data_IF_167858649528
#
_entry.id   IF_167858649528
#
_cell.length_a   1.000
_cell.length_b   1.000
_cell.length_c   1.000
_cell.angle_alpha   90.00
_cell.angle_beta   90.00
_cell.angle_gamma   90.00
#
_symmetry.space_group_name_H-M   'P 1'
#
loop_
_entity.id
_entity.type
_entity.pdbx_description
1 polymer ?
#
# COMPACT_ATOMS: atom_id res chain seq x y z
N UNK A 1 10.15 -2.28 -4.12
CA UNK A 1 9.12 -3.06 -3.71
C UNK A 1 7.75 -3.69 -4.61
N UNK A 2 7.37 -2.92 -5.49
CA UNK A 2 7.26 -3.65 -6.70
C UNK A 2 7.27 -2.70 -7.92
N UNK A 3 7.55 -2.79 -9.54
CA UNK A 3 7.28 -2.10 -10.53
C UNK A 3 6.67 -1.66 -10.76
N UNK A 4 6.02 -0.81 -12.02
CA UNK A 4 5.17 -0.58 -13.19
C UNK A 4 4.94 -1.43 -14.01
N UNK A 5 3.77 -1.70 -14.48
CA UNK A 5 3.30 -3.25 -15.45
C UNK A 5 3.54 -4.39 -15.08
N UNK A 6 4.04 -4.65 -14.29
CA UNK A 6 4.47 -5.96 -13.11
C UNK A 6 3.21 -6.45 -12.86
N UNK A 7 3.01 -7.66 -13.12
CA UNK A 7 1.52 -8.25 -12.52
C UNK A 7 1.54 -7.93 -10.61
N UNK A 8 0.45 -7.91 -10.64
CA UNK A 8 0.35 -7.38 -9.22
C UNK A 8 0.13 -8.71 -8.32
N UNK A 9 0.47 -9.47 -8.20
CA UNK A 9 0.48 -10.44 -7.21
C UNK A 9 0.15 -10.52 -5.67
N UNK A 10 1.01 -9.28 -5.22
CA UNK A 10 0.44 -8.91 -3.76
C UNK A 10 0.40 -7.41 -3.27
N UNK A 11 -0.53 -7.62 -2.82
CA UNK A 11 -0.48 -5.83 -1.81
C UNK A 11 0.26 -5.95 -0.81
N UNK A 12 0.37 -4.75 -0.03
CA UNK A 12 1.34 -4.38 1.15
C UNK A 12 0.50 -3.23 1.83
N UNK A 13 0.74 -3.48 2.84
CA UNK A 13 0.08 -2.51 4.27
C UNK A 13 2.07 -1.55 5.02
N UNK A 14 2.20 -0.63 4.53
CA UNK A 14 3.43 0.11 5.21
C UNK A 14 3.08 0.16 6.84
N UNK A 15 3.75 -0.84 7.54
CA UNK A 15 4.62 -0.60 8.77
C UNK A 15 5.08 0.56 9.46
N UNK A 16 6.41 0.55 9.10
CA UNK A 16 7.49 1.65 9.26
C UNK A 16 7.86 1.96 8.39
N UNK A 17 8.73 3.15 7.81
CA UNK A 17 8.71 3.87 6.77
C UNK A 17 7.85 4.56 5.55
N UNK A 18 8.86 5.34 4.91
CA UNK A 18 8.32 6.00 3.63
C UNK A 18 8.58 5.51 2.55
N UNK A 19 7.27 5.79 1.53
CA UNK A 19 7.18 5.13 0.23
C UNK A 19 7.07 6.15 -0.82
N UNK A 20 7.67 5.94 -2.13
CA UNK A 20 7.29 7.02 -2.94
C UNK A 20 6.91 6.49 -4.00
N UNK A 21 5.68 6.42 -4.59
CA UNK A 21 4.64 6.11 -5.70
C UNK A 21 5.62 7.20 -7.06
N UNK A 22 5.94 6.31 -7.82
CA UNK A 22 6.62 7.33 -8.94
C UNK A 22 5.89 6.53 -10.38
N UNK A 23 5.33 7.54 -11.26
CA UNK A 23 5.22 6.47 -12.24
C UNK A 23 5.76 7.23 -13.63
N UNK A 24 6.30 6.35 -14.16
CA UNK A 24 7.13 6.38 -15.69
C UNK A 24 6.60 7.43 -16.80
N UNK A 25 6.57 8.31 -17.41
CA UNK A 25 5.95 8.86 -18.55
C UNK A 25 6.93 8.28 -20.04
N UNK A 26 5.89 7.98 -20.69
CA UNK A 26 6.20 7.56 -22.09
C UNK A 26 7.62 8.08 -22.58
N UNK A 27 7.84 9.12 -21.95
CA UNK A 27 8.88 10.16 -22.64
C UNK A 27 10.38 9.82 -21.66
N UNK A 28 10.47 8.72 -20.80
CA UNK A 28 11.39 8.41 -19.95
C UNK A 28 11.32 8.52 -18.74
N UNK A 29 10.38 10.15 -18.26
CA UNK A 29 11.04 10.75 -16.61
C UNK A 29 10.22 10.32 -15.81
N UNK A 30 10.57 10.00 -14.43
CA UNK A 30 9.82 9.65 -13.35
C UNK A 30 9.53 10.77 -12.82
N UNK A 31 8.31 10.87 -12.63
CA UNK A 31 7.25 11.62 -11.96
C UNK A 31 6.87 11.17 -10.65
N UNK A 32 7.06 11.30 -9.31
CA UNK A 32 6.87 11.44 -8.77
C UNK A 32 4.98 11.42 -8.06
N UNK A 33 4.02 10.36 -8.08
CA UNK A 33 2.90 10.45 -8.21
C UNK A 33 2.38 11.02 -6.22
N UNK A 34 2.21 10.23 -5.82
CA UNK A 34 2.13 9.96 -4.18
C UNK A 34 3.32 9.98 -3.18
N UNK A 35 3.23 10.34 -1.86
CA UNK A 35 4.42 9.60 -0.67
C UNK A 35 2.93 8.35 -0.11
N UNK A 36 3.93 7.61 0.63
CA UNK A 36 2.94 6.47 1.68
C UNK A 36 3.60 6.03 2.49
N UNK A 37 3.12 6.55 3.86
CA UNK A 37 3.45 6.41 5.18
C UNK A 37 2.81 5.42 6.08
N UNK A 38 3.74 5.40 7.19
CA UNK A 38 3.30 4.01 7.92
C UNK A 38 1.99 4.23 8.36
N UNK A 39 1.00 3.12 8.46
CA UNK A 39 -0.43 2.97 8.29
C UNK A 39 -1.16 2.77 7.03
N UNK A 40 -0.53 3.12 6.01
CA UNK A 40 -1.07 2.80 4.43
C UNK A 40 -0.52 1.70 3.74
N UNK A 41 -1.59 1.66 2.58
CA UNK A 41 -1.98 0.24 2.38
C UNK A 41 -1.20 0.80 0.76
N UNK A 42 -0.54 -0.31 -0.05
CA UNK A 42 0.05 -0.01 -1.60
C UNK A 42 -0.28 -1.62 -2.12
N UNK A 43 -0.03 -1.44 -3.43
CA UNK A 43 -0.24 -2.12 -4.17
C UNK A 43 -1.90 -3.03 -4.44
N UNK A 44 -2.50 -2.19 -4.52
CA UNK A 44 -3.96 -2.18 -4.21
C UNK A 44 -4.45 -2.34 -5.43
N UNK A 45 -3.61 -3.04 -6.75
CA UNK A 45 -3.92 -2.64 -8.14
C UNK A 45 -5.52 -3.24 -8.61
N UNK A 46 -5.56 -4.51 -7.91
CA UNK A 46 -7.25 -5.22 -7.67
C UNK A 46 -8.59 -4.60 -7.37
N UNK A 47 -8.00 -3.28 -6.29
CA UNK A 47 -9.03 -2.27 -5.74
C UNK A 47 -9.45 -1.28 -7.08
N UNK A 48 -8.58 -1.14 -7.73
CA UNK A 48 -8.70 -0.11 -9.17
C UNK A 48 -8.93 -0.88 -10.34
N UNK A 49 -9.41 -2.17 -9.99
CA UNK A 49 -9.53 -3.03 -10.93
C UNK A 49 -8.87 -3.53 -11.93
N UNK A 50 -7.40 -3.44 -11.79
CA UNK A 50 -5.95 -3.79 -12.60
C UNK A 50 -5.79 -5.14 -12.55
N UNK A 51 -4.94 -5.52 -13.57
CA UNK A 51 -4.40 -7.09 -13.26
C UNK A 51 -2.57 -6.48 -13.07
N UNK A 52 -2.48 -5.41 -13.69
CA UNK A 52 -1.05 -4.83 -13.33
C UNK A 52 -0.65 -3.26 -12.63
N UNK A 53 0.53 -3.26 -11.69
CA UNK A 53 1.05 -2.11 -10.98
C UNK A 53 0.55 -0.77 -11.99
N UNK A 54 -0.08 0.21 -11.62
CA UNK A 54 -0.04 1.36 -12.87
C UNK A 54 1.21 2.68 -12.24
N UNK A 55 2.06 1.98 -11.41
CA UNK A 55 3.24 2.95 -11.23
C UNK A 55 4.12 2.06 -10.20
N UNK A 56 5.59 2.41 -10.07
CA UNK A 56 6.45 1.99 -9.38
C UNK A 56 6.21 2.53 -7.72
N UNK A 57 6.82 1.59 -6.62
CA UNK A 57 6.90 1.31 -5.58
C UNK A 57 8.57 1.77 -5.08
N UNK A 58 9.00 3.05 -4.73
CA UNK A 58 10.46 2.70 -4.15
C UNK A 58 10.26 3.60 -2.32
N UNK A 59 11.35 2.67 -1.74
CA UNK A 59 11.32 2.76 -0.68
C UNK A 59 11.98 4.15 -0.87
N UNK A 60 11.80 5.28 0.05
CA UNK A 60 12.55 6.43 0.06
C UNK A 60 13.89 6.64 1.83
N UNK A 61 13.30 5.62 2.21
CA UNK A 61 14.36 5.23 3.78
C UNK A 61 13.76 3.58 3.57
N UNK A 62 14.39 3.15 4.95
CA UNK A 62 14.22 1.96 5.04
C UNK A 62 12.78 1.44 5.41
N UNK A 63 12.13 0.51 5.05
CA UNK A 63 10.82 0.42 5.36
C UNK A 63 10.24 -1.24 5.73
N UNK A 64 9.59 -1.45 6.71
CA UNK A 64 8.96 -2.40 6.99
C UNK A 64 7.39 -2.51 6.43
N UNK A 65 7.30 -3.58 5.25
CA UNK A 65 6.18 -3.87 5.14
C UNK A 65 5.48 -5.61 5.36
N UNK A 66 3.82 -5.35 5.60
CA UNK A 66 3.39 -6.75 5.19
C UNK A 66 2.90 -6.55 4.35
N UNK A 67 2.80 -8.05 3.59
CA UNK A 67 2.64 -8.79 2.06
C UNK A 67 1.81 -9.26 2.09
N UNK A 68 0.22 -9.79 1.71
CA UNK A 68 -0.51 -10.53 0.93
C UNK A 68 -0.92 -10.87 -0.46
N UNK A 69 -0.96 -12.07 -0.46
CA UNK A 69 -1.17 -12.17 -1.96
C UNK A 69 -2.66 -11.27 -2.59
N UNK A 70 -2.59 -11.11 -3.82
CA UNK A 70 -3.81 -10.35 -4.62
C UNK A 70 -5.50 -11.02 -4.35
N UNK A 71 -5.32 -12.42 -4.35
CA UNK A 71 -6.19 -12.94 -3.98
C UNK A 71 -6.99 -12.82 -3.05
N UNK A 72 -6.93 -12.86 -1.72
CA UNK A 72 -7.46 -12.59 -0.33
C UNK A 72 -8.26 -10.81 -0.18
N UNK A 73 -7.87 -9.98 -1.66
CA UNK A 73 -8.10 -9.02 -1.43
C UNK A 73 -9.51 -8.68 -1.60
N UNK A 74 -10.58 -9.20 -2.29
CA UNK A 74 -11.93 -9.56 -1.54
C UNK A 74 -12.08 -9.67 -0.29
N UNK A 75 -11.82 -10.52 0.44
CA UNK A 75 -11.78 -11.28 1.66
C UNK A 75 -11.38 -9.45 2.33
N UNK A 76 -10.51 -8.78 2.83
CA UNK A 76 -9.99 -7.97 3.09
C UNK A 76 -10.64 -6.47 2.64
N UNK A 77 -11.17 -6.28 1.79
CA UNK A 77 -11.67 -5.46 1.60
C UNK A 77 -13.38 -5.51 1.79
N UNK A 78 -13.91 -6.48 2.37
CA UNK A 78 -15.28 -6.71 2.69
C UNK A 78 -14.91 -6.78 4.60
N UNK A 79 -13.71 -7.19 4.87
CA UNK A 79 -13.60 -7.23 6.62
C UNK A 79 -13.41 -5.77 7.12
N UNK A 80 -12.68 -5.13 5.95
CA UNK A 80 -11.94 -3.81 7.00
C UNK A 80 -12.21 -2.87 5.50
N UNK A 81 -13.51 -2.18 5.24
CA UNK A 81 -13.81 -1.27 4.53
C UNK A 81 -13.00 -0.16 4.87
N UNK A 82 -12.09 0.54 6.01
CA UNK A 82 -11.75 1.55 6.17
C UNK A 82 -10.12 1.44 5.74
N UNK A 83 -9.61 -0.07 5.09
CA UNK A 83 -8.52 -0.02 4.56
C UNK A 83 -8.57 0.62 2.86
N UNK A 84 -10.12 0.09 2.14
CA UNK A 84 -9.90 0.60 0.36
C UNK A 84 -10.39 2.41 0.57
N UNK A 85 -10.34 3.06 2.15
CA UNK A 85 -10.76 4.36 1.84
C UNK A 85 -9.53 5.44 1.99
N UNK A 86 -8.59 4.91 1.28
CA UNK A 86 -7.13 6.01 1.08
C UNK A 86 -7.44 6.58 -0.28
N UNK A 87 -8.17 7.44 -0.03
CA UNK A 87 -8.18 8.44 -0.79
C UNK A 87 -9.07 8.74 -2.15
N UNK A 88 -10.54 8.36 -1.60
CA UNK A 88 -11.55 9.44 -2.57
C UNK A 88 -12.36 9.98 -1.70
N UNK A 89 -12.17 11.20 -1.65
CA UNK A 89 -12.53 11.89 -0.82
C UNK A 89 -13.84 12.17 -0.25
N UNK A 90 -14.33 12.21 1.14
CA UNK A 90 -15.04 12.11 1.89
C UNK A 90 -15.27 13.46 2.40
N UNK A 91 -17.16 13.43 1.92
CA UNK A 91 -17.03 15.14 2.64
C UNK A 91 -17.12 14.70 4.41
N UNK A 92 -17.07 16.21 5.14
CA UNK A 92 -17.05 16.20 6.69
C UNK A 92 -18.37 15.88 7.13
N UNK A 93 -18.12 14.18 7.57
CA UNK A 93 -19.12 13.82 8.49
C UNK A 93 -18.52 13.65 10.16
N UNK A 94 -19.33 14.83 10.37
CA UNK A 94 -19.12 14.99 12.33
C UNK A 94 -18.84 13.64 13.09
N UNK A 95 -17.92 12.91 12.84
CA UNK A 95 -17.40 12.10 14.09
C UNK A 95 -16.60 11.52 13.65
N UNK A 96 -14.91 12.54 13.99
CA UNK A 96 -14.00 12.07 14.42
C UNK A 96 -13.37 11.75 15.36
N UNK A 97 -14.22 10.68 16.27
CA UNK A 97 -13.54 10.27 17.58
C UNK A 97 -13.56 8.76 17.44
N UNK A 98 -12.33 8.07 17.39
CA UNK A 98 -12.21 6.79 18.03
C UNK A 98 -11.92 5.92 16.46
N UNK A 99 -10.88 6.10 15.71
CA UNK A 99 -10.06 5.27 15.07
C UNK A 99 -8.66 5.52 15.64
N UNK A 100 -8.72 5.49 17.03
CA UNK A 100 -7.43 5.22 17.67
C UNK A 100 -6.98 3.67 17.49
N UNK A 101 -6.46 3.66 16.58
CA UNK A 101 -5.52 1.98 17.03
C UNK A 101 -5.07 1.69 18.30
N UNK A 102 -6.02 0.95 19.09
CA UNK A 102 -5.56 0.49 20.24
C UNK A 102 -4.37 -0.82 20.11
N UNK A 103 -3.81 -0.74 21.18
CA UNK A 103 -2.80 -1.98 21.15
C UNK A 103 -3.34 -3.22 21.74
N UNK A 104 -3.85 -4.22 21.37
CA UNK A 104 -4.39 -5.18 21.71
C UNK A 104 -5.77 -5.69 20.82
N UNK A 105 -5.91 -6.09 19.17
CA UNK A 105 -6.17 -7.33 18.25
C UNK A 105 -5.67 -7.58 17.11
N UNK A 106 -4.81 -8.04 17.17
CA UNK A 106 -3.99 -8.42 15.85
C UNK A 106 -5.04 -9.71 15.39
N UNK A 107 -5.92 -9.62 14.45
CA UNK A 107 -6.93 -10.65 13.82
C UNK A 107 -5.75 -11.85 13.45
N UNK A 108 -6.35 -13.12 13.39
CA UNK A 108 -5.48 -14.47 12.89
C UNK A 108 -5.26 -14.11 11.21
N UNK A 109 -3.99 -13.28 10.93
CA UNK A 109 -3.67 -13.59 9.73
C UNK A 109 -3.50 -14.52 8.89
N UNK A 110 -3.78 -14.80 7.93
CA UNK A 110 -3.42 -16.50 6.84
C UNK A 110 -2.30 -15.39 6.28
N UNK A 111 -1.38 -16.45 6.16
CA UNK A 111 0.24 -15.95 5.64
C UNK A 111 0.67 -14.74 5.65
N UNK A 112 1.54 -14.10 6.54
CA UNK A 112 1.86 -13.43 6.84
C UNK A 112 2.99 -13.12 6.12
N UNK A 113 3.51 -13.16 4.95
CA UNK A 113 5.13 -13.15 5.31
C UNK A 113 6.13 -11.41 4.98
N UNK A 114 7.00 -11.55 6.23
CA UNK A 114 7.65 -10.80 6.50
C UNK A 114 8.37 -9.61 5.34
N UNK A 115 8.54 -9.03 4.82
CA UNK A 115 9.43 -8.67 3.88
C UNK A 115 9.67 -6.75 4.42
N UNK A 116 11.47 -7.05 4.54
CA UNK A 116 12.19 -6.00 4.98
C UNK A 116 12.39 -5.24 3.75
N UNK A 117 12.29 -4.52 2.59
CA UNK A 117 12.50 -3.49 2.25
C UNK A 117 13.32 -2.40 2.41
N UNK A 118 14.90 -2.78 2.32
CA UNK A 118 15.63 -2.01 2.64
C UNK A 118 16.02 -1.30 1.50
N UNK A 119 16.15 0.16 1.36
CA UNK A 119 16.44 1.41 0.65
C UNK A 119 17.44 0.78 -0.29
N UNK A 120 17.16 0.10 -1.08
CA UNK A 120 18.31 0.27 -1.96
C UNK A 120 19.06 2.24 -3.00
N UNK A 121 19.37 2.38 -1.97
CA UNK A 121 19.94 4.10 -2.17
C UNK A 121 21.27 3.28 -2.82
N UNK A 122 21.54 2.90 -4.35
CA UNK A 122 22.80 2.86 -5.46
C UNK A 122 23.50 4.13 -5.22
N UNK A 123 24.14 4.80 -4.36
CA UNK A 123 25.32 5.92 -4.26
C UNK A 123 26.67 5.53 -4.15
#
# INVERSE_FOLDING_TARGET
MFEQEQEARSFFLLLDGHVRVVKSTPTGHMVTVRYIGAGELMGIASALGRTTYPANALAAVDCVVLAWPTHLWPTFATSFPSFSANDAVLPCSTDCSLIAFGPRRLPPWPALRWIKARSFFAG
#
